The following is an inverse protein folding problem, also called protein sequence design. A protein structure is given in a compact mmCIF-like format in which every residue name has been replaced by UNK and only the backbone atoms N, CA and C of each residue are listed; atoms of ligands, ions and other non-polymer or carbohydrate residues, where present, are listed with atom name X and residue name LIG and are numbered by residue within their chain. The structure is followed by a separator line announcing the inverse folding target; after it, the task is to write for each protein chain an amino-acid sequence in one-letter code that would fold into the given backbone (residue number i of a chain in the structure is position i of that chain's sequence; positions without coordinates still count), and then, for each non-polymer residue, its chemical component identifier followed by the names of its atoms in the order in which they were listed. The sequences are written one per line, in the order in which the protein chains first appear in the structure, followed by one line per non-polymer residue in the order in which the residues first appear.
data_IF_883110806594
#
_entry.id   IF_883110806594
#
_cell.length_a   1.000
_cell.length_b   1.000
_cell.length_c   1.000
_cell.angle_alpha   90.00
_cell.angle_beta   90.00
_cell.angle_gamma   90.00
#
_symmetry.space_group_name_H-M   'P 1'
#
loop_
_entity.id
_entity.type
_entity.pdbx_description
1 polymer ?
#
# COMPACT_ATOMS: atom_id res chain seq x y z
N UNK A 1 24.01 18.99 -3.69
CA UNK A 1 22.33 18.83 -3.38
C UNK A 1 22.21 17.93 -2.33
N UNK A 2 21.55 18.26 -1.30
CA UNK A 2 20.69 17.54 -0.11
C UNK A 2 19.69 16.64 -0.79
N UNK A 3 19.56 15.06 -0.83
CA UNK A 3 18.43 14.95 -1.16
C UNK A 3 17.36 15.07 -0.28
N UNK A 4 16.20 15.07 -0.68
CA UNK A 4 15.15 16.02 -0.15
C UNK A 4 13.57 14.94 -0.37
N UNK A 5 12.45 14.38 0.49
CA UNK A 5 12.06 13.83 0.09
C UNK A 5 10.83 14.60 -0.67
N UNK A 6 10.19 14.43 -1.50
CA UNK A 6 9.36 15.14 -2.31
C UNK A 6 7.89 15.20 -0.99
N UNK A 7 7.49 15.89 -1.21
CA UNK A 7 6.08 17.11 -0.40
C UNK A 7 4.92 15.67 -0.56
N UNK A 8 4.80 15.33 1.07
CA UNK A 8 3.46 14.45 1.22
C UNK A 8 3.81 12.86 0.97
N UNK A 9 5.19 12.82 1.27
CA UNK A 9 5.61 11.81 1.51
C UNK A 9 6.99 11.49 2.41
N UNK A 10 6.84 9.94 3.39
CA UNK A 10 7.83 10.00 4.56
C UNK A 10 8.61 8.72 4.40
N UNK A 11 9.92 8.94 5.26
CA UNK A 11 10.45 7.27 5.58
C UNK A 11 9.60 6.96 6.81
N UNK A 12 10.00 5.53 6.53
CA UNK A 12 9.47 4.65 7.60
C UNK A 12 10.83 4.10 8.47
N UNK A 13 11.19 4.13 9.61
CA UNK A 13 12.22 3.37 10.34
C UNK A 13 11.96 2.12 10.41
N UNK A 14 13.19 1.23 10.83
CA UNK A 14 12.70 -0.36 10.68
C UNK A 14 11.82 -0.70 11.69
N UNK A 15 11.55 -0.03 13.12
CA UNK A 15 10.60 0.17 13.80
C UNK A 15 9.38 -0.55 13.37
N UNK A 16 8.88 0.81 12.54
CA UNK A 16 7.55 1.71 12.54
C UNK A 16 7.42 0.73 10.84
N UNK A 17 8.02 0.49 9.96
CA UNK A 17 7.66 -1.26 9.50
C UNK A 17 8.01 -2.38 9.40
N UNK A 18 8.49 -2.95 10.73
CA UNK A 18 7.96 -3.93 11.14
C UNK A 18 6.40 -4.07 11.70
N UNK A 19 6.07 -2.87 12.84
CA UNK A 19 4.95 -2.88 13.31
C UNK A 19 3.96 -3.07 12.32
N UNK A 20 4.28 -2.31 10.95
CA UNK A 20 2.74 -2.19 9.82
C UNK A 20 3.08 -3.89 9.29
N UNK A 21 3.80 -4.45 9.12
CA UNK A 21 4.32 -5.76 8.18
C UNK A 21 3.03 -6.58 9.46
N UNK A 22 3.40 -6.53 10.35
CA UNK A 22 2.84 -7.77 11.40
C UNK A 22 1.22 -7.32 11.39
N UNK A 23 1.05 -5.67 11.09
CA UNK A 23 -0.76 -5.60 11.22
C UNK A 23 -1.00 -5.92 9.71
N UNK A 24 -0.46 -5.99 8.78
CA UNK A 24 -0.67 -6.43 7.11
C UNK A 24 -1.06 -7.82 7.13
N UNK A 25 0.14 -8.61 7.49
CA UNK A 25 0.08 -9.93 7.72
C UNK A 25 -1.18 -10.39 8.52
N UNK A 26 -1.39 -10.36 10.33
CA UNK A 26 -2.28 -10.27 10.26
C UNK A 26 -3.73 -10.18 9.93
N UNK A 27 -4.31 -9.30 9.13
CA UNK A 27 -5.06 -8.77 8.01
C UNK A 27 -5.18 -10.19 6.97
N UNK A 28 -4.12 -10.45 6.39
CA UNK A 28 -3.86 -11.61 4.94
C UNK A 28 -4.44 -12.21 5.67
N UNK A 29 -4.12 -13.09 6.97
CA UNK A 29 -4.06 -13.97 7.38
C UNK A 29 -5.32 -14.66 7.53
N UNK A 30 -5.95 -13.67 8.01
CA UNK A 30 -7.75 -13.46 8.70
C UNK A 30 -8.88 -13.56 7.40
N UNK A 31 -8.07 -12.98 6.07
CA UNK A 31 -9.02 -12.38 4.98
C UNK A 31 -8.73 -14.03 4.31
N UNK A 32 -7.67 -14.67 4.02
CA UNK A 32 -7.48 -16.31 3.32
C UNK A 32 -7.91 -17.23 3.98
N UNK A 33 -8.32 -17.08 5.01
CA UNK A 33 -8.76 -18.18 6.28
C UNK A 33 -10.33 -18.01 5.75
N UNK A 34 -10.88 -17.10 5.36
CA UNK A 34 -12.27 -16.65 5.10
C UNK A 34 -12.38 -17.35 3.72
N UNK A 35 -11.65 -17.93 2.79
CA UNK A 35 -11.44 -18.04 1.09
C UNK A 35 -11.04 -17.15 0.19
N UNK A 36 -10.82 -15.62 0.58
CA UNK A 36 -10.11 -14.62 -0.18
C UNK A 36 -9.02 -14.40 -0.52
N UNK A 37 -9.13 -14.54 -1.89
CA UNK A 37 -7.58 -14.89 -3.26
C UNK A 37 -6.89 -13.59 -2.94
N UNK A 38 -5.50 -13.66 -2.42
CA UNK A 38 -5.13 -12.49 -2.92
C UNK A 38 -5.26 -11.54 -4.39
N UNK A 39 -5.34 -10.32 -4.12
CA UNK A 39 -4.58 -9.56 -5.21
C UNK A 39 -4.25 -8.62 -5.35
N UNK A 40 -3.22 -7.96 -6.36
CA UNK A 40 -2.02 -6.75 -6.38
C UNK A 40 -2.36 -6.56 -7.65
N UNK A 41 -2.39 -4.77 -8.14
CA UNK A 41 -2.62 -4.08 -9.42
C UNK A 41 -1.41 -3.47 -9.33
N UNK A 42 -1.05 -3.05 -10.23
CA UNK A 42 0.24 -2.03 -10.91
C UNK A 42 0.10 -0.57 -10.13
N UNK A 43 1.01 0.08 -9.64
CA UNK A 43 0.98 0.89 -8.31
C UNK A 43 0.54 2.22 -9.34
N UNK A 44 0.76 2.45 -10.82
CA UNK A 44 0.25 3.54 -11.30
C UNK A 44 -0.62 2.65 -12.59
N UNK A 45 -1.85 3.62 -12.56
CA UNK A 45 -3.37 3.13 -13.56
C UNK A 45 -3.23 4.08 -14.70
N UNK A 46 -3.82 3.94 -15.83
CA UNK A 46 -4.06 5.07 -16.38
C UNK A 46 -5.11 6.05 -16.01
N UNK A 47 -5.01 7.45 -16.57
CA UNK A 47 -5.70 8.40 -16.19
C UNK A 47 -7.12 8.31 -16.44
N UNK A 48 -7.88 7.94 -17.67
CA UNK A 48 -9.07 7.19 -17.84
C UNK A 48 -9.52 6.12 -16.93
N UNK A 49 -8.78 5.40 -16.29
CA UNK A 49 -9.68 4.22 -15.41
C UNK A 49 -9.98 5.12 -13.68
N UNK A 50 -8.95 6.37 -13.78
CA UNK A 50 -9.18 6.71 -12.30
C UNK A 50 -10.30 7.78 -12.19
N UNK A 51 -10.55 8.35 -13.39
CA UNK A 51 -11.63 9.38 -13.91
C UNK A 51 -12.80 8.77 -13.75
N UNK A 52 -12.85 7.63 -14.17
CA UNK A 52 -14.17 7.41 -13.81
C UNK A 52 -15.20 6.45 -12.62
N UNK A 53 -14.12 6.58 -11.90
CA UNK A 53 -14.37 6.51 -10.20
C UNK A 53 -14.46 7.77 -9.46
N UNK A 54 -14.12 8.93 -9.81
CA UNK A 54 -13.81 9.83 -8.77
C UNK A 54 -14.36 11.39 -9.79
N UNK A 55 -15.08 11.31 -10.98
CA UNK A 55 -15.59 12.13 -11.65
C UNK A 55 -16.38 12.95 -10.65
#
# INVERSE_FOLDING_TARGET
MQPELAKGVRDFPPEEKILREQIVNNLKRVFERYGYNPLETPLIERAETLAAKFG
#
